data_IF_006046405388
#
_entry.id   IF_006046405388
#
_cell.length_a   1.000
_cell.length_b   1.000
_cell.length_c   1.000
_cell.angle_alpha   90.00
_cell.angle_beta   90.00
_cell.angle_gamma   90.00
#
_symmetry.space_group_name_H-M   'P 1'
#
loop_
_entity.id
_entity.type
_entity.pdbx_description
1 polymer ?
#
# COMPACT_ATOMS: atom_id res chain seq x y z
N UNK A 1 33.29 -75.56 -37.16
CA UNK A 1 33.92 -75.09 -36.55
C UNK A 1 33.74 -73.36 -36.50
N UNK A 2 32.92 -73.06 -37.70
CA UNK A 2 33.02 -71.47 -37.90
C UNK A 2 31.21 -71.02 -37.15
N UNK A 3 30.53 -71.84 -37.41
CA UNK A 3 29.21 -71.71 -36.87
C UNK A 3 29.39 -71.40 -34.92
N UNK A 4 29.96 -71.91 -34.55
CA UNK A 4 29.96 -72.21 -33.47
C UNK A 4 30.69 -71.11 -32.48
N UNK A 5 31.59 -70.11 -33.20
CA UNK A 5 32.83 -69.26 -33.13
C UNK A 5 31.50 -67.91 -33.00
N UNK A 6 30.47 -68.21 -34.08
CA UNK A 6 29.66 -66.75 -34.45
C UNK A 6 28.60 -66.40 -33.03
N UNK A 7 27.79 -68.15 -32.83
CA UNK A 7 27.01 -67.96 -31.66
C UNK A 7 27.81 -67.46 -30.39
N UNK A 8 28.94 -67.89 -29.62
CA UNK A 8 29.69 -67.23 -29.02
C UNK A 8 29.85 -65.95 -29.22
N UNK A 9 30.31 -65.56 -30.44
CA UNK A 9 30.71 -64.17 -30.44
C UNK A 9 29.28 -63.24 -30.00
N UNK A 10 27.97 -63.50 -30.51
CA UNK A 10 26.62 -62.92 -30.53
C UNK A 10 26.37 -63.13 -29.25
N UNK A 11 26.44 -63.98 -28.44
CA UNK A 11 25.96 -64.26 -26.99
C UNK A 11 26.93 -63.29 -25.90
N UNK A 12 28.19 -62.87 -26.67
CA UNK A 12 29.30 -62.09 -25.95
C UNK A 12 28.50 -60.37 -26.14
N UNK A 13 28.33 -60.27 -27.62
CA UNK A 13 27.60 -58.91 -27.74
C UNK A 13 26.16 -58.65 -27.01
N UNK A 14 25.26 -59.58 -26.99
CA UNK A 14 24.17 -59.41 -26.47
C UNK A 14 24.25 -59.35 -24.63
N UNK A 15 25.63 -60.33 -23.87
CA UNK A 15 25.49 -59.68 -22.63
C UNK A 15 26.35 -58.42 -22.62
N UNK A 16 27.21 -57.83 -23.27
CA UNK A 16 27.67 -56.53 -23.08
C UNK A 16 26.44 -55.47 -23.28
N UNK A 17 25.27 -55.62 -24.18
CA UNK A 17 24.36 -55.00 -24.56
C UNK A 17 23.65 -54.42 -23.48
N UNK A 18 23.38 -56.05 -22.52
CA UNK A 18 22.50 -55.82 -21.52
C UNK A 18 22.99 -55.15 -20.33
N UNK A 19 24.87 -55.64 -20.03
CA UNK A 19 24.93 -54.52 -18.88
C UNK A 19 24.96 -53.40 -19.19
N UNK A 20 25.28 -52.73 -20.52
CA UNK A 20 25.46 -51.56 -20.89
C UNK A 20 23.97 -51.09 -20.59
N UNK A 21 22.80 -51.41 -20.87
CA UNK A 21 21.64 -50.91 -20.97
C UNK A 21 21.39 -51.34 -19.31
N UNK A 22 21.90 -52.11 -18.22
CA UNK A 22 21.77 -52.32 -17.00
C UNK A 22 22.25 -51.03 -16.12
N UNK A 23 23.51 -50.78 -16.54
CA UNK A 23 24.01 -49.45 -16.15
C UNK A 23 23.53 -48.41 -16.24
N UNK A 24 22.70 -47.80 -17.54
CA UNK A 24 21.86 -47.16 -17.75
C UNK A 24 20.90 -46.53 -17.19
N UNK A 25 20.04 -48.18 -16.78
CA UNK A 25 18.59 -48.21 -15.77
C UNK A 25 19.01 -47.44 -14.71
N UNK A 26 20.67 -48.27 -13.81
CA UNK A 26 20.36 -47.76 -12.69
C UNK A 26 20.85 -46.45 -12.35
N UNK A 27 21.64 -46.24 -13.64
CA UNK A 27 22.22 -44.49 -13.54
C UNK A 27 20.99 -43.32 -14.01
N UNK A 28 19.96 -43.97 -14.57
CA UNK A 28 18.53 -42.68 -14.68
C UNK A 28 17.47 -43.11 -13.44
N UNK A 29 17.95 -44.43 -12.57
CA UNK A 29 17.01 -44.47 -11.22
C UNK A 29 17.58 -43.15 -10.26
N UNK A 30 18.92 -43.52 -10.29
CA UNK A 30 19.85 -42.01 -9.37
C UNK A 30 19.22 -41.22 -9.45
N UNK A 31 18.99 -41.21 -10.89
CA UNK A 31 18.72 -39.35 -11.58
C UNK A 31 17.35 -38.44 -11.06
N UNK A 32 16.34 -39.77 -11.06
CA UNK A 32 15.11 -39.61 -10.88
C UNK A 32 14.67 -39.58 -9.22
N UNK A 33 15.90 -40.25 -8.45
CA UNK A 33 15.71 -40.05 -7.43
C UNK A 33 16.72 -38.93 -7.14
N UNK A 34 17.16 -38.50 -7.29
CA UNK A 34 17.56 -36.97 -6.92
C UNK A 34 17.14 -35.86 -7.30
N UNK A 35 16.32 -35.99 -8.20
CA UNK A 35 15.00 -35.09 -8.62
C UNK A 35 13.85 -35.50 -7.73
N UNK A 36 13.62 -36.37 -7.29
CA UNK A 36 12.38 -36.73 -6.36
C UNK A 36 12.72 -36.28 -4.85
N UNK A 37 13.99 -35.78 -4.13
CA UNK A 37 14.39 -35.88 -3.13
C UNK A 37 13.66 -34.44 -2.93
N UNK A 38 12.54 -34.38 -1.53
CA UNK A 38 11.77 -33.20 -1.59
C UNK A 38 12.76 -31.47 -1.51
N UNK A 39 12.43 -30.92 -1.94
CA UNK A 39 13.60 -29.62 -2.05
C UNK A 39 12.98 -29.03 -0.46
N UNK A 40 12.80 -29.84 0.60
CA UNK A 40 12.57 -29.65 2.39
C UNK A 40 13.79 -28.75 2.73
N UNK A 41 14.76 -28.58 2.69
CA UNK A 41 15.39 -27.18 2.75
C UNK A 41 14.99 -25.98 1.70
N UNK A 42 14.62 -25.87 0.65
CA UNK A 42 14.16 -24.64 0.28
C UNK A 42 12.62 -24.29 0.42
N UNK A 43 11.34 -25.53 0.81
CA UNK A 43 10.24 -24.72 1.31
C UNK A 43 10.20 -24.29 2.78
N UNK A 44 10.93 -24.95 3.37
CA UNK A 44 11.08 -24.33 4.85
C UNK A 44 12.28 -22.93 5.22
N UNK A 45 12.94 -22.63 4.04
CA UNK A 45 13.71 -21.51 4.63
C UNK A 45 12.49 -20.71 3.64
N UNK A 46 12.27 -20.78 2.55
CA UNK A 46 10.82 -19.94 2.26
C UNK A 46 9.51 -19.48 3.26
N UNK A 47 9.16 -20.73 3.98
CA UNK A 47 8.26 -20.69 5.11
C UNK A 47 8.83 -19.55 6.59
N UNK A 48 10.13 -20.04 6.77
CA UNK A 48 10.81 -19.28 7.58
C UNK A 48 10.91 -17.69 6.92
N UNK A 49 11.00 -17.39 6.04
CA UNK A 49 11.33 -16.25 4.94
C UNK A 49 10.11 -15.21 5.37
N UNK A 50 8.63 -16.06 4.72
CA UNK A 50 7.03 -15.73 4.85
C UNK A 50 6.63 -15.38 6.26
N UNK A 51 7.07 -16.36 7.43
CA UNK A 51 6.93 -16.01 8.70
C UNK A 51 7.68 -14.54 9.12
N UNK A 52 8.90 -14.32 9.25
CA UNK A 52 9.93 -13.08 9.35
C UNK A 52 9.32 -11.88 8.73
N UNK A 53 8.68 -12.13 6.96
CA UNK A 53 8.02 -11.21 6.58
C UNK A 53 6.95 -10.77 6.79
N UNK A 54 6.00 -11.76 7.21
CA UNK A 54 4.59 -11.36 8.29
C UNK A 54 5.11 -10.70 9.65
N UNK A 55 5.82 -11.14 10.39
CA UNK A 55 5.91 -10.42 11.71
C UNK A 55 6.41 -8.45 11.68
N UNK A 56 7.44 -8.95 10.52
CA UNK A 56 7.80 -7.64 10.15
C UNK A 56 6.94 -6.51 9.62
N UNK A 57 5.94 -6.73 8.90
CA UNK A 57 4.65 -6.16 8.17
C UNK A 57 3.96 -5.94 9.57
N UNK A 58 3.34 -6.66 10.36
CA UNK A 58 2.58 -6.72 11.48
C UNK A 58 3.06 -5.70 12.48
N UNK A 59 4.66 -5.96 12.61
CA UNK A 59 5.86 -4.23 13.69
C UNK A 59 5.16 -3.42 13.25
N UNK A 60 5.56 -3.11 11.61
CA UNK A 60 5.45 -1.89 10.50
C UNK A 60 3.63 -0.90 10.97
N UNK A 61 2.68 -2.53 11.00
CA UNK A 61 1.14 -1.73 11.37
C UNK A 61 1.21 -0.92 12.62
N UNK A 62 1.72 -1.42 13.90
CA UNK A 62 1.44 -1.21 14.60
C UNK A 62 2.16 0.36 14.83
N UNK A 63 3.10 0.80 14.11
CA UNK A 63 3.72 1.67 14.29
C UNK A 63 2.86 2.91 13.35
N UNK A 64 2.33 1.94 12.25
CA UNK A 64 1.65 3.21 11.43
C UNK A 64 0.46 3.91 12.12
N UNK A 65 0.56 5.58 11.98
CA UNK A 65 -0.54 6.44 12.71
C UNK A 65 -2.29 6.07 12.79
N UNK A 66 -2.88 5.94 13.81
CA UNK A 66 -4.36 5.62 13.36
C UNK A 66 -4.97 6.94 12.99
N UNK A 67 -6.21 6.54 12.53
CA UNK A 67 -7.27 7.67 12.06
C UNK A 67 -6.86 9.07 12.61
N UNK A 68 -7.16 9.35 13.73
CA UNK A 68 -6.99 10.11 14.28
C UNK A 68 -6.14 10.89 14.79
N UNK A 69 -4.34 10.14 14.40
CA UNK A 69 -3.82 11.15 14.07
C UNK A 69 -3.83 11.74 12.66
N UNK A 70 -3.71 11.16 11.67
CA UNK A 70 -4.58 11.54 10.18
C UNK A 70 -5.52 12.70 10.29
N UNK A 71 -6.63 12.66 10.96
CA UNK A 71 -7.37 13.62 11.45
C UNK A 71 -6.70 15.05 11.70
N UNK A 72 -6.15 14.81 12.85
CA UNK A 72 -4.84 15.61 13.31
C UNK A 72 -4.45 16.27 12.52
N UNK A 73 -3.69 15.64 11.19
CA UNK A 73 -2.83 16.48 10.48
C UNK A 73 -3.63 17.17 9.55
N UNK A 74 -4.72 16.48 8.95
CA UNK A 74 -5.73 17.16 8.34
C UNK A 74 -6.24 18.73 8.36
N UNK A 75 -6.24 18.21 9.97
CA UNK A 75 -6.96 19.67 10.60
C UNK A 75 -6.03 20.52 10.22
N UNK A 76 -4.39 20.28 10.46
CA UNK A 76 -3.34 21.39 10.93
C UNK A 76 -3.19 22.06 9.60
N UNK A 77 -2.75 21.22 8.43
CA UNK A 77 -2.97 21.53 6.77
C UNK A 77 -4.05 22.55 6.56
N UNK A 78 -5.12 22.17 6.81
CA UNK A 78 -6.43 22.95 6.59
C UNK A 78 -6.20 24.24 7.44
N UNK A 79 -6.24 24.70 8.62
CA UNK A 79 -5.57 25.83 9.67
C UNK A 79 -4.55 26.50 8.75
N UNK A 80 -3.53 25.82 8.45
CA UNK A 80 -2.49 26.86 7.79
C UNK A 80 -2.91 27.26 6.63
N UNK A 81 -3.80 26.61 5.75
CA UNK A 81 -4.28 26.99 4.60
C UNK A 81 -5.04 28.14 4.32
N UNK A 82 -5.57 27.82 4.96
CA UNK A 82 -6.90 29.18 5.47
C UNK A 82 -5.86 30.63 6.13
N UNK A 83 -4.92 30.25 6.41
CA UNK A 83 -3.96 31.70 6.91
C UNK A 83 -3.27 31.78 5.96
N UNK A 84 -2.76 30.96 5.24
CA UNK A 84 -2.32 31.48 3.91
C UNK A 84 -2.53 31.94 2.71
N UNK A 85 -4.13 31.70 2.52
CA UNK A 85 -4.82 32.15 1.71
C UNK A 85 -5.23 33.56 1.66
N UNK A 86 -5.76 33.35 3.37
CA UNK A 86 -6.13 34.64 3.71
C UNK A 86 -5.09 36.10 3.29
N UNK A 87 -3.72 36.06 3.90
CA UNK A 87 -2.44 36.55 3.45
C UNK A 87 -2.09 37.20 2.12
N UNK A 88 -2.63 36.12 1.03
CA UNK A 88 -2.67 35.92 -0.30
C UNK A 88 -1.66 35.64 -0.13
N UNK A 89 -0.67 34.61 0.50
CA UNK A 89 0.43 33.56 0.27
C UNK A 89 -0.19 32.04 -0.47
N UNK A 90 -0.18 32.73 -2.26
CA UNK A 90 -1.12 31.52 -2.89
C UNK A 90 0.15 30.46 -3.00
N UNK A 91 1.10 30.36 -2.91
CA UNK A 91 1.89 29.60 -3.06
C UNK A 91 2.08 29.02 -1.87
N UNK A 92 1.62 29.83 -0.94
CA UNK A 92 1.73 28.91 0.79
C UNK A 92 0.57 27.65 0.62
N UNK A 93 -0.33 28.61 0.26
CA UNK A 93 -1.58 27.75 0.23
C UNK A 93 -2.05 26.84 -1.21
N UNK A 94 -0.96 26.43 -1.82
CA UNK A 94 -1.71 25.70 -2.90
C UNK A 94 -0.47 23.97 -2.15
N UNK A 95 0.99 24.87 -1.71
CA UNK A 95 1.32 23.61 -0.77
C UNK A 95 0.82 22.63 0.47
N UNK A 96 0.00 23.77 1.29
CA UNK A 96 -0.85 23.51 2.32
C UNK A 96 -1.81 22.34 2.20
N UNK A 97 -2.42 23.05 0.91
CA UNK A 97 -3.83 21.86 0.06
C UNK A 97 -2.87 20.66 -0.37
N UNK A 98 -1.59 20.69 -0.83
CA UNK A 98 -1.20 19.43 -1.37
C UNK A 98 -0.84 18.56 -0.41
N UNK A 99 -0.42 19.23 0.76
CA UNK A 99 -0.01 18.11 2.06
C UNK A 99 -1.59 18.06 2.66
N UNK A 100 -2.58 18.51 2.38
CA UNK A 100 -3.87 18.19 3.03
C UNK A 100 -4.75 16.55 1.87
N UNK A 101 -4.24 16.73 0.66
CA UNK A 101 -4.47 16.10 0.08
C UNK A 101 -3.85 14.70 0.07
N UNK A 102 -2.36 15.01 0.21
CA UNK A 102 -1.48 13.52 0.40
C UNK A 102 -2.27 12.56 1.83
N UNK A 103 -2.39 13.86 2.74
CA UNK A 103 -2.97 12.87 4.22
C UNK A 103 -4.25 12.28 4.27
N UNK A 104 -4.90 12.78 3.21
CA UNK A 104 -6.14 12.42 3.15
C UNK A 104 -6.11 10.85 2.93
N UNK A 105 -5.34 10.78 1.20
CA UNK A 105 -5.02 9.89 0.64
C UNK A 105 -4.58 8.81 1.26
N UNK A 106 -3.58 9.02 2.30
CA UNK A 106 -2.84 8.10 3.49
C UNK A 106 -4.13 7.71 4.41
N UNK A 107 -4.96 8.35 4.77
CA UNK A 107 -6.03 8.37 5.77
C UNK A 107 -6.96 7.16 5.13
N UNK A 108 -7.33 7.23 3.59
CA UNK A 108 -8.40 6.21 3.12
C UNK A 108 -7.26 4.83 2.73
N UNK A 109 -6.18 4.58 2.66
CA UNK A 109 -5.23 3.74 3.04
C UNK A 109 -5.74 2.93 4.34
N UNK A 110 -5.90 3.47 5.22
CA UNK A 110 -6.43 3.09 6.26
C UNK A 110 -7.86 1.41 6.13
N UNK A 111 -8.35 2.03 5.41
CA UNK A 111 -10.14 0.95 4.90
C UNK A 111 -10.74 1.47 6.37
N UNK A 112 -10.69 2.16 7.19
CA UNK A 112 -11.06 2.67 8.25
C UNK A 112 -12.62 2.34 8.16
N UNK A 113 -13.64 1.66 9.07
CA UNK A 113 -15.25 2.14 8.99
C UNK A 113 -15.28 2.68 11.06
N UNK A 114 -16.53 3.34 10.76
CA UNK A 114 -16.66 3.94 11.83
C UNK A 114 -18.41 4.59 12.30
N UNK A 115 -19.07 3.47 12.67
CA UNK A 115 -20.74 3.63 12.96
C UNK A 115 -21.62 3.43 11.80
N UNK A 116 -20.62 2.30 10.83
CA UNK A 116 -21.25 2.19 9.48
C UNK A 116 -20.77 2.98 7.93
N UNK A 117 -20.25 3.70 8.56
CA UNK A 117 -19.70 5.17 7.67
C UNK A 117 -18.10 4.69 6.76
N UNK A 118 -17.64 3.88 6.03
CA UNK A 118 -16.54 3.59 5.07
C UNK A 118 -15.98 4.78 4.64
N UNK A 119 -14.92 5.14 5.93
CA UNK A 119 -13.91 6.63 6.02
C UNK A 119 -13.64 6.99 3.90
N UNK A 120 -12.77 5.50 3.97
CA UNK A 120 -12.14 6.25 2.42
C UNK A 120 -13.36 6.46 1.70
N UNK A 121 -14.25 6.01 1.54
CA UNK A 121 -15.48 6.55 0.49
C UNK A 121 -15.92 7.88 0.56
N UNK A 122 -16.13 8.41 1.92
CA UNK A 122 -16.64 9.89 2.85
C UNK A 122 -15.03 10.81 1.71
N UNK A 123 -13.82 10.64 2.16
CA UNK A 123 -12.37 11.20 1.99
C UNK A 123 -12.50 10.75 0.18
N UNK A 124 -13.05 10.13 -0.45
CA UNK A 124 -12.53 9.95 -2.00
C UNK A 124 -13.10 10.73 -2.17
N UNK A 125 -14.71 10.85 -2.08
CA UNK A 125 -15.95 11.96 -2.47
C UNK A 125 -15.57 13.38 -2.19
N UNK A 126 -14.93 14.21 -0.98
CA UNK A 126 -14.55 15.21 -0.76
C UNK A 126 -13.11 15.64 -1.41
N UNK A 127 -12.17 14.44 -1.87
CA UNK A 127 -11.20 14.94 -2.80
C UNK A 127 -11.64 15.43 -4.22
N UNK A 128 -12.31 14.54 -4.55
CA UNK A 128 -13.00 14.59 -6.05
C UNK A 128 -13.97 15.68 -6.15
N UNK A 129 -14.35 16.12 -5.30
CA UNK A 129 -15.57 17.39 -5.05
C UNK A 129 -15.14 18.80 -4.47
N UNK A 130 -14.73 19.05 -3.20
CA UNK A 130 -14.59 20.22 -1.88
C UNK A 130 -13.24 20.42 -2.22
N UNK A 131 -12.05 19.93 -2.52
CA UNK A 131 -10.88 19.94 -2.20
C UNK A 131 -10.11 20.07 -4.07
N UNK A 132 -10.99 19.46 -4.73
CA UNK A 132 -10.93 20.24 -6.65
C UNK A 132 -11.25 21.81 -6.71
N UNK A 133 -12.40 22.37 -5.74
CA UNK A 133 -12.67 23.02 -5.64
C UNK A 133 -12.17 24.65 -4.67
N UNK A 134 -11.45 24.03 -3.96
CA UNK A 134 -10.00 24.84 -3.08
C UNK A 134 -8.98 25.10 -4.22
N UNK A 135 -8.66 23.50 -4.88
CA UNK A 135 -7.36 23.67 -5.75
C UNK A 135 -7.48 25.11 -7.09
N UNK A 136 -8.97 24.98 -7.79
CA UNK A 136 -9.32 25.61 -8.79
C UNK A 136 -8.93 27.61 -7.99
N UNK A 137 -9.60 27.67 -6.73
CA UNK A 137 -9.85 28.72 -5.95
C UNK A 137 -8.29 29.45 -5.65
N UNK A 138 -7.47 28.70 -5.43
CA UNK A 138 -5.80 28.98 -5.00
C UNK A 138 -5.22 29.39 -6.68
N UNK A 139 -5.71 28.15 -7.20
CA UNK A 139 -4.96 28.62 -8.85
C UNK A 139 -6.03 30.05 -9.21
N UNK A 140 -7.03 30.46 -9.20
CA UNK A 140 -7.44 31.95 -9.97
C UNK A 140 -7.05 32.87 -8.80
N UNK A 141 -6.56 32.93 -7.64
CA UNK A 141 -6.33 33.65 -6.47
C UNK A 141 -7.53 34.16 -6.00
N UNK A 142 -8.48 33.85 -5.79
CA UNK A 142 -9.63 34.41 -5.75
C UNK A 142 -9.76 34.53 -4.42
N UNK A 143 -9.92 35.66 -3.10
CA UNK A 143 -10.36 35.23 -1.81
C UNK A 143 -11.72 34.70 -1.33
N UNK A 144 -12.45 35.12 -2.55
CA UNK A 144 -13.86 35.21 -2.30
C UNK A 144 -14.70 34.16 -3.14
N UNK A 145 -13.86 33.05 -3.77
CA UNK A 145 -13.92 31.95 -4.27
C UNK A 145 -13.22 30.59 -3.51
N UNK A 146 -12.08 30.86 -2.86
CA UNK A 146 -11.28 29.97 -1.94
C UNK A 146 -12.29 30.34 -0.30
N UNK A 147 -12.96 31.48 -0.02
CA UNK A 147 -13.36 31.06 1.11
C UNK A 147 -14.58 30.32 1.15
N UNK A 148 -15.43 30.56 -0.02
CA UNK A 148 -16.39 29.71 -0.20
C UNK A 148 -15.94 28.15 -0.30
N UNK A 149 -15.73 27.60 -1.11
CA UNK A 149 -14.85 25.99 -1.22
C UNK A 149 -14.55 25.61 0.40
N UNK A 150 -13.40 26.25 1.34
CA UNK A 150 -13.12 26.39 2.40
C UNK A 150 -14.42 25.99 3.31
N UNK A 151 -15.15 26.52 3.41
CA UNK A 151 -16.35 26.88 4.00
C UNK A 151 -17.12 25.33 3.64
N UNK A 152 -17.57 25.03 2.05
CA UNK A 152 -18.11 23.72 1.40
C UNK A 152 -17.00 22.68 2.55
N UNK A 153 -15.75 22.37 2.47
CA UNK A 153 -15.30 21.69 2.77
C UNK A 153 -14.97 21.33 4.31
N UNK A 154 -14.85 22.50 5.06
CA UNK A 154 -15.42 22.27 6.54
C UNK A 154 -16.91 21.67 6.92
N UNK A 155 -17.67 21.79 6.03
CA UNK A 155 -19.40 21.46 6.09
C UNK A 155 -18.85 19.88 5.63
N UNK A 156 -18.35 19.49 4.61
CA UNK A 156 -18.17 17.81 3.93
C UNK A 156 -17.73 17.35 4.94
N UNK A 157 -16.53 17.71 6.00
CA UNK A 157 -15.80 17.18 6.93
C UNK A 157 -17.06 17.07 8.04
N UNK A 158 -17.65 18.02 8.70
CA UNK A 158 -18.40 18.36 10.13
C UNK A 158 -19.72 16.96 9.24
N UNK A 159 -20.19 17.29 8.21
CA UNK A 159 -21.38 16.10 7.61
C UNK A 159 -20.46 14.35 8.46
N UNK A 160 -19.51 14.20 7.81
CA UNK A 160 -18.53 12.89 8.34
C UNK A 160 -18.71 12.82 9.36
N UNK A 161 -18.42 13.85 10.60
CA UNK A 161 -18.42 13.25 11.26
C UNK A 161 -19.11 13.32 12.05
N UNK A 162 -20.63 14.02 11.56
CA UNK A 162 -21.87 13.65 12.09
C UNK A 162 -22.14 12.15 12.04
N UNK A 163 -22.17 11.40 10.96
CA UNK A 163 -22.60 10.14 10.08
C UNK A 163 -21.72 8.99 10.70
N UNK A 164 -20.33 9.19 11.00
CA UNK A 164 -19.22 8.52 11.74
C UNK A 164 -19.34 8.07 13.57
N UNK A 165 -20.74 9.32 13.95
CA UNK A 165 -20.96 9.04 15.38
C UNK A 165 -19.77 10.18 16.39
N UNK A 166 -19.51 11.00 15.49
CA UNK A 166 -18.44 11.70 16.29
C UNK A 166 -18.75 13.51 15.79
N UNK A 167 -19.89 13.66 16.19
CA UNK A 167 -21.09 15.05 16.14
C UNK A 167 -20.19 16.21 17.05
N UNK A 168 -19.41 15.65 17.89
CA UNK A 168 -18.71 16.52 19.15
C UNK A 168 -17.51 16.99 18.55
N UNK A 169 -17.32 16.32 17.70
CA UNK A 169 -16.02 17.35 16.58
C UNK A 169 -16.32 17.51 15.45
N UNK A 170 -16.51 19.39 16.32
CA UNK A 170 -17.55 20.18 14.77
C UNK A 170 -15.96 20.90 14.62
N UNK A 171 -15.59 21.06 13.48
CA UNK A 171 -14.81 21.79 12.30
C UNK A 171 -15.03 23.35 12.21
N UNK A 172 -14.53 24.57 12.25
CA UNK A 172 -14.57 25.66 12.45
C UNK A 172 -13.55 26.36 11.56
N UNK A 173 -14.20 27.25 10.65
CA UNK A 173 -12.74 28.74 10.18
C UNK A 173 -11.82 29.11 11.70
N UNK A 174 -10.67 28.56 11.55
CA UNK A 174 -9.66 29.07 12.78
C UNK A 174 -9.53 30.55 12.90
N UNK A 175 -9.66 30.63 13.74
CA UNK A 175 -9.08 32.14 14.72
C UNK A 175 -7.95 32.60 14.65
N UNK A 176 -6.87 31.67 15.25
CA UNK A 176 -5.54 32.01 15.46
C UNK A 176 -4.62 30.68 14.41
N UNK A 177 -4.31 31.20 14.12
CA UNK A 177 -3.10 30.68 13.57
C UNK A 177 -2.40 29.09 14.15
N UNK A 178 -2.87 27.97 13.72
CA UNK A 178 -2.44 26.41 14.59
C UNK A 178 -0.75 26.74 14.64
N UNK A 179 0.20 27.38 14.16
CA UNK A 179 1.76 27.42 14.79
C UNK A 179 2.11 28.90 14.10
N UNK A 180 2.54 29.30 15.30
CA UNK A 180 3.00 30.59 15.86
C UNK A 180 4.54 30.54 15.07
N UNK A 181 4.89 30.10 14.79
CA UNK A 181 6.45 30.30 13.84
C UNK A 181 6.18 30.34 12.34
N UNK A 182 5.30 30.65 11.72
CA UNK A 182 5.30 30.65 10.51
C UNK A 182 5.08 32.09 10.34
N UNK A 183 5.49 32.55 8.78
CA UNK A 183 5.37 33.63 8.65
C UNK A 183 4.04 32.97 7.36
N UNK A 184 3.05 34.06 7.39
CA UNK A 184 1.76 33.69 6.42
C UNK A 184 2.06 34.65 5.30
#
# INVERSE_FOLDING_TARGET
>A
MKQAVYLWGALILSMVLIVALFLRVVRLDSQVQSLNQPNTGGLAALQDSLKRTQADLASIKELAPGLGEYMTTIQLHAGKLWFAARAANWQLAQYELDELKETMEAAKGLNAEKNGVKISNVLDSVLQTQVVELDKSIKSKSPAHFQKSYDETLSACNGCHTEAGYKFIHIVRPSAPPVTNQQW
#
